data_IF_150035310739
#
_entry.id   IF_150035310739
#
_cell.length_a   1.000
_cell.length_b   1.000
_cell.length_c   1.000
_cell.angle_alpha   90.00
_cell.angle_beta   90.00
_cell.angle_gamma   90.00
#
_symmetry.space_group_name_H-M   'P 1'
#
loop_
_entity.id
_entity.type
_entity.pdbx_description
1 polymer ?
#
# COMPACT_ATOMS: atom_id res chain seq x y z
N UNK A 1 31.38 21.56 0.26
CA UNK A 1 31.25 20.48 1.24
C UNK A 1 29.69 20.06 1.52
N UNK A 2 29.38 19.49 1.31
CA UNK A 2 28.21 18.39 1.47
C UNK A 2 27.87 18.99 2.89
N UNK A 3 26.82 19.64 3.44
CA UNK A 3 26.34 19.52 4.92
C UNK A 3 24.95 18.29 4.60
N UNK A 4 25.20 17.78 6.08
CA UNK A 4 24.45 16.94 6.66
C UNK A 4 23.00 17.73 6.75
N UNK A 5 22.43 17.00 6.21
CA UNK A 5 20.64 17.71 7.18
C UNK A 5 20.75 17.72 8.35
N UNK A 6 20.28 18.94 8.90
CA UNK A 6 20.09 19.16 10.09
C UNK A 6 18.59 17.88 10.91
N UNK A 7 19.48 17.24 12.20
CA UNK A 7 18.69 16.40 12.83
C UNK A 7 17.28 16.70 14.06
N UNK A 8 16.74 16.85 13.82
CA UNK A 8 15.96 17.24 14.95
C UNK A 8 15.48 15.09 15.65
N UNK A 9 15.99 15.23 16.92
CA UNK A 9 15.91 13.82 17.33
C UNK A 9 14.69 14.10 18.05
N UNK A 10 13.92 14.72 18.50
CA UNK A 10 12.37 14.18 19.15
C UNK A 10 12.41 14.42 20.88
N UNK A 11 11.32 13.39 21.50
CA UNK A 11 11.90 12.76 22.29
C UNK A 11 13.21 11.94 23.12
N UNK A 12 14.16 11.66 23.33
CA UNK A 12 15.20 10.97 23.87
C UNK A 12 14.75 9.48 23.71
N UNK A 13 13.73 8.84 23.68
CA UNK A 13 13.12 7.42 23.84
C UNK A 13 12.43 6.80 22.53
N UNK A 14 11.29 8.09 22.37
CA UNK A 14 10.67 7.70 21.04
C UNK A 14 10.80 8.46 20.00
N UNK A 15 11.75 9.44 19.90
CA UNK A 15 11.84 10.26 18.83
C UNK A 15 10.94 11.02 18.68
N UNK A 16 10.33 11.20 17.60
CA UNK A 16 8.91 11.49 17.27
C UNK A 16 7.88 10.86 16.83
N UNK A 17 7.92 9.26 17.33
CA UNK A 17 7.02 8.47 16.79
C UNK A 17 5.62 8.93 17.29
N UNK A 18 5.32 9.43 18.49
CA UNK A 18 4.32 9.66 19.35
C UNK A 18 3.52 10.81 18.52
N UNK A 19 4.17 11.59 18.21
CA UNK A 19 3.58 13.12 17.44
C UNK A 19 3.59 12.81 16.20
N UNK A 20 4.35 11.81 15.19
CA UNK A 20 3.76 11.41 13.88
C UNK A 20 2.68 10.62 13.97
N UNK A 21 2.17 9.99 14.86
CA UNK A 21 1.38 8.60 14.72
C UNK A 21 0.01 9.63 14.83
N UNK A 22 0.39 11.11 15.58
CA UNK A 22 -0.97 11.64 16.25
C UNK A 22 -1.23 12.80 15.60
N UNK A 23 -0.20 13.51 14.73
CA UNK A 23 -0.67 14.77 13.93
C UNK A 23 0.59 14.78 13.04
N UNK A 24 0.98 13.79 12.05
CA UNK A 24 1.93 13.86 11.28
C UNK A 24 2.47 15.29 10.47
N UNK A 25 1.18 15.73 9.98
CA UNK A 25 1.64 17.02 9.26
C UNK A 25 1.57 18.29 10.13
N UNK A 26 1.45 18.43 11.01
CA UNK A 26 1.23 19.61 11.65
C UNK A 26 2.84 19.96 12.48
N UNK A 27 3.38 18.41 13.02
CA UNK A 27 4.64 17.99 13.19
C UNK A 27 5.75 18.36 12.14
N UNK A 28 5.64 17.96 10.95
CA UNK A 28 6.16 17.86 9.50
C UNK A 28 6.37 19.76 9.23
N UNK A 29 4.94 20.30 9.05
CA UNK A 29 5.13 22.28 8.79
C UNK A 29 5.97 22.38 10.07
N UNK A 30 5.53 22.29 10.79
CA UNK A 30 6.72 22.93 12.19
C UNK A 30 8.05 22.66 11.84
N UNK A 31 8.79 21.40 11.77
CA UNK A 31 10.31 21.16 11.39
C UNK A 31 10.43 22.05 10.29
N UNK A 32 9.61 21.86 8.99
CA UNK A 32 9.99 22.80 7.52
C UNK A 32 10.33 24.26 7.98
N UNK A 33 9.37 25.14 8.98
CA UNK A 33 9.48 26.31 9.14
C UNK A 33 10.90 26.44 9.84
N UNK A 34 11.35 25.57 10.38
CA UNK A 34 12.52 25.35 11.26
C UNK A 34 13.63 25.03 11.17
N UNK A 35 13.63 24.01 9.64
CA UNK A 35 14.58 23.56 9.32
C UNK A 35 14.86 24.12 7.60
N UNK A 36 13.87 24.17 6.59
CA UNK A 36 14.15 24.33 5.70
C UNK A 36 13.36 23.06 5.03
N UNK A 37 13.81 22.91 3.62
CA UNK A 37 13.25 21.62 2.85
C UNK A 37 13.26 20.03 3.31
N UNK A 38 14.88 20.37 3.64
CA UNK A 38 15.55 19.03 4.02
C UNK A 38 16.27 18.87 5.27
N UNK A 39 15.46 17.69 6.07
CA UNK A 39 15.82 17.69 7.54
C UNK A 39 16.07 16.29 8.11
N UNK A 40 16.07 15.78 8.73
CA UNK A 40 15.94 14.33 9.33
C UNK A 40 15.49 14.56 11.25
N UNK A 41 14.39 13.57 11.24
CA UNK A 41 13.54 13.28 12.05
C UNK A 41 13.99 11.58 12.80
N UNK A 42 14.10 11.37 13.78
CA UNK A 42 13.99 10.24 14.22
C UNK A 42 12.69 9.30 14.64
N UNK A 43 12.52 8.50 14.29
CA UNK A 43 11.08 7.17 14.10
C UNK A 43 11.65 6.28 14.71
N UNK A 44 11.23 5.98 15.78
CA UNK A 44 10.87 4.19 16.09
C UNK A 44 12.95 4.14 15.96
N UNK A 45 13.40 5.30 16.37
CA UNK A 45 15.14 4.74 16.50
C UNK A 45 15.51 4.92 15.60
N UNK A 46 15.13 5.16 14.02
CA UNK A 46 15.41 4.80 12.58
C UNK A 46 15.30 6.39 12.12
N UNK A 47 16.44 6.82 11.88
CA UNK A 47 16.65 8.31 10.75
C UNK A 47 15.69 8.22 9.65
N UNK A 48 15.18 9.31 9.61
CA UNK A 48 14.14 9.34 8.09
C UNK A 48 14.47 11.08 7.66
N UNK A 49 15.26 10.91 6.33
CA UNK A 49 15.32 11.75 5.83
C UNK A 49 13.62 12.73 5.18
N UNK A 50 13.62 13.90 5.11
CA UNK A 50 12.25 14.32 5.41
C UNK A 50 12.57 15.48 3.84
N UNK A 51 12.22 15.33 3.02
CA UNK A 51 12.43 16.10 1.57
C UNK A 51 10.88 17.01 1.30
N UNK A 52 11.04 18.22 1.73
CA UNK A 52 9.23 18.85 1.25
C UNK A 52 9.96 19.57 0.05
N UNK A 53 10.62 19.81 -1.13
CA UNK A 53 10.36 20.52 -2.11
C UNK A 53 10.31 19.67 -3.14
N UNK A 54 9.25 20.58 -4.45
CA UNK A 54 9.15 20.01 -5.31
C UNK A 54 10.29 19.17 -6.39
N UNK A 55 11.15 20.18 -5.96
CA UNK A 55 12.46 19.83 -6.62
C UNK A 55 12.85 18.55 -6.21
N UNK A 56 13.24 18.15 -4.47
CA UNK A 56 13.88 16.86 -4.50
C UNK A 56 12.78 15.71 -4.40
N UNK A 57 11.79 15.90 -4.62
CA UNK A 57 10.49 14.76 -4.97
C UNK A 57 10.85 14.32 -6.28
N UNK A 58 10.65 15.78 -7.00
CA UNK A 58 11.14 14.88 -8.51
C UNK A 58 12.58 14.27 -8.47
N UNK A 59 13.46 14.47 -7.82
CA UNK A 59 14.67 13.99 -8.17
C UNK A 59 14.86 12.30 -7.41
N UNK A 60 14.19 12.19 -6.67
CA UNK A 60 13.72 11.34 -5.91
C UNK A 60 13.18 10.00 -6.75
N UNK A 61 11.91 10.80 -7.13
CA UNK A 61 11.15 9.35 -7.92
C UNK A 61 11.32 9.54 -9.22
N UNK A 62 12.87 10.16 -9.93
CA UNK A 62 13.24 9.70 -11.06
C UNK A 62 14.38 9.25 -11.65
N UNK A 63 14.84 8.92 -9.55
CA UNK A 63 16.51 8.28 -9.61
C UNK A 63 17.01 8.05 -10.63
N UNK A 64 17.84 8.74 -11.12
CA UNK A 64 18.77 8.79 -12.59
C UNK A 64 19.97 7.46 -12.67
N UNK A 65 20.53 7.59 -11.29
CA UNK A 65 21.65 7.38 -10.74
C UNK A 65 21.28 6.27 -9.58
N UNK A 66 19.63 5.50 -9.65
CA UNK A 66 19.55 4.11 -9.04
C UNK A 66 20.16 4.79 -7.62
N UNK A 67 19.96 5.51 -6.65
CA UNK A 67 20.40 5.87 -5.33
C UNK A 67 19.29 5.58 -4.35
N UNK A 68 18.41 5.35 -4.87
CA UNK A 68 16.95 4.94 -3.76
C UNK A 68 16.56 4.04 -3.95
N UNK A 69 16.77 2.71 -2.90
CA UNK A 69 15.96 1.81 -2.70
C UNK A 69 14.15 1.77 -2.50
N UNK A 70 13.09 1.13 -3.03
CA UNK A 70 11.92 1.26 -2.47
C UNK A 70 11.98 0.12 -1.53
N UNK A 71 12.08 -0.74 -1.65
CA UNK A 71 12.89 -2.37 -0.83
C UNK A 71 13.13 -1.94 -0.15
N UNK A 72 14.59 -1.42 0.55
CA UNK A 72 14.80 -0.64 1.97
C UNK A 72 13.93 -0.05 2.92
N UNK A 73 13.23 1.00 1.58
CA UNK A 73 12.63 1.94 2.69
C UNK A 73 11.64 1.12 3.33
N UNK A 74 10.02 0.41 2.62
CA UNK A 74 9.45 -0.49 3.34
C UNK A 74 9.41 -1.68 3.22
N UNK A 75 10.26 -2.20 3.34
CA UNK A 75 10.67 -3.54 4.00
C UNK A 75 10.15 -4.12 5.39
N UNK A 76 10.82 -2.98 6.42
CA UNK A 76 10.15 -2.82 7.70
C UNK A 76 8.96 -2.60 7.69
N UNK A 77 8.38 -2.54 7.20
CA UNK A 77 6.84 -1.99 7.09
C UNK A 77 5.97 -2.90 6.80
N UNK A 78 6.15 -3.72 5.30
CA UNK A 78 5.75 -4.62 4.01
C UNK A 78 6.16 -5.69 4.20
N UNK A 79 7.65 -5.72 4.30
CA UNK A 79 8.25 -7.03 4.13
C UNK A 79 7.84 -8.40 4.59
N UNK A 80 7.07 -8.56 5.21
CA UNK A 80 6.45 -10.00 6.04
C UNK A 80 4.89 -9.31 5.44
N UNK A 81 4.24 -8.69 4.92
CA UNK A 81 3.24 -8.77 4.29
C UNK A 81 2.93 -9.18 3.16
N UNK A 82 3.62 -8.69 2.44
CA UNK A 82 3.97 -8.02 0.58
C UNK A 82 5.28 -8.79 0.21
N UNK A 83 5.94 -9.78 0.81
CA UNK A 83 6.74 -10.09 0.34
C UNK A 83 6.86 -10.99 -1.05
N UNK A 84 8.19 -10.58 -1.52
CA UNK A 84 8.46 -10.25 -3.07
C UNK A 84 7.22 -9.65 -4.09
N UNK A 85 6.12 -8.18 -3.11
CA UNK A 85 5.35 -7.79 -4.41
C UNK A 85 6.50 -6.43 -4.92
N UNK A 86 6.10 -5.71 -5.74
CA UNK A 86 6.55 -5.02 -6.90
C UNK A 86 7.08 -4.15 -5.78
N UNK A 87 6.74 -3.43 -5.07
CA UNK A 87 7.53 -2.00 -4.21
C UNK A 87 8.19 -2.76 -2.96
N UNK A 88 8.65 -4.01 -3.24
CA UNK A 88 9.44 -4.55 -2.48
C UNK A 88 10.79 -5.09 -3.42
N UNK A 89 10.78 -4.61 -4.48
CA UNK A 89 11.83 -4.95 -5.46
C UNK A 89 12.36 -3.01 -6.18
N UNK A 90 13.73 -3.20 -6.49
CA UNK A 90 14.93 -2.33 -7.17
C UNK A 90 15.13 -2.38 -8.46
N UNK A 91 15.42 -1.42 -8.96
CA UNK A 91 16.48 -1.40 -10.35
C UNK A 91 16.13 -2.33 -11.28
N UNK A 92 16.83 -2.74 -11.86
CA UNK A 92 16.02 -3.96 -12.83
C UNK A 92 14.80 -5.35 -12.54
N UNK A 93 15.51 -5.55 -11.54
CA UNK A 93 14.53 -6.54 -10.43
C UNK A 93 13.23 -6.33 -10.58
N UNK A 94 12.88 -4.34 -10.54
CA UNK A 94 12.04 -3.67 -10.49
C UNK A 94 11.10 -3.58 -11.86
N UNK A 95 12.12 -3.35 -12.82
CA UNK A 95 11.82 -2.70 -14.11
C UNK A 95 11.27 -4.24 -14.72
N UNK A 96 11.83 -5.63 -14.58
CA UNK A 96 11.42 -6.70 -14.88
C UNK A 96 10.07 -7.20 -14.27
N UNK A 97 9.61 -7.00 -12.98
CA UNK A 97 8.33 -7.28 -12.91
C UNK A 97 7.59 -6.53 -13.26
N UNK A 98 7.72 -5.17 -12.95
CA UNK A 98 6.62 -4.30 -13.66
C UNK A 98 6.56 -4.23 -15.04
N UNK A 99 7.66 -5.29 -16.26
CA UNK A 99 7.23 -4.94 -17.36
C UNK A 99 6.18 -6.02 -17.76
N UNK A 100 6.04 -7.31 -16.77
CA UNK A 100 5.32 -8.38 -16.78
C UNK A 100 3.74 -7.92 -16.75
N UNK A 101 3.65 -6.43 -16.35
CA UNK A 101 1.88 -5.85 -15.51
C UNK A 101 1.89 -5.33 -16.68
N UNK A 102 2.20 -4.71 -17.59
CA UNK A 102 2.22 -3.17 -18.34
C UNK A 102 1.28 -3.55 -19.08
N UNK A 103 1.08 -4.79 -20.12
CA UNK A 103 0.11 -5.26 -20.98
C UNK A 103 -1.58 -5.19 -20.21
N UNK A 104 -1.71 -5.55 -18.79
CA UNK A 104 -2.12 -5.04 -18.68
C UNK A 104 -3.19 -3.79 -18.29
N UNK A 105 -2.62 -2.89 -18.33
CA UNK A 105 -2.28 -1.35 -18.04
C UNK A 105 -2.71 -0.82 -19.73
N UNK A 106 -2.35 -1.48 -20.90
CA UNK A 106 -2.57 -0.46 -22.09
C UNK A 106 -4.01 -0.19 -22.64
N UNK A 107 -3.96 0.79 -23.85
CA UNK A 107 -5.22 1.27 -23.61
C UNK A 107 -6.39 0.06 -23.63
N UNK A 108 -6.15 -0.79 -25.01
CA UNK A 108 -6.83 -1.49 -25.26
C UNK A 108 -7.30 -2.87 -24.17
N UNK A 109 -6.78 -2.83 -22.69
CA UNK A 109 -7.21 -3.64 -22.03
C UNK A 109 -7.83 -2.52 -20.85
N UNK A 110 -7.81 -1.27 -20.79
CA UNK A 110 -8.37 0.05 -20.56
C UNK A 110 -9.34 0.02 -20.97
N UNK A 111 -9.88 -0.04 -21.91
CA UNK A 111 -11.28 -0.22 -22.77
C UNK A 111 -12.15 -1.17 -22.48
N UNK A 112 -11.80 -2.19 -22.41
CA UNK A 112 -11.95 -3.42 -21.73
C UNK A 112 -12.50 -3.59 -20.83
N UNK A 113 -11.87 -2.81 -19.63
CA UNK A 113 -12.28 -2.65 -18.26
C UNK A 113 -13.23 -1.91 -17.79
N UNK A 114 -13.43 -0.63 -18.72
CA UNK A 114 -14.74 0.01 -18.70
C UNK A 114 -15.67 -1.15 -18.96
N UNK A 115 -15.88 -1.81 -19.63
CA UNK A 115 -17.18 -2.86 -20.02
C UNK A 115 -17.57 -3.78 -18.75
N UNK A 116 -16.62 -4.13 -18.25
CA UNK A 116 -16.79 -4.68 -17.15
C UNK A 116 -17.23 -3.92 -16.12
N UNK A 117 -16.72 -2.76 -15.71
CA UNK A 117 -16.73 -1.87 -14.67
C UNK A 117 -18.04 -1.02 -14.36
N UNK A 118 -18.63 -0.68 -15.89
CA UNK A 118 -19.97 -0.46 -16.06
C UNK A 118 -21.06 -0.95 -15.38
N UNK A 119 -21.45 -2.32 -14.91
CA UNK A 119 -22.80 -2.77 -14.91
C UNK A 119 -22.73 -2.91 -13.27
N UNK A 120 -21.00 -3.23 -12.91
CA UNK A 120 -20.96 -3.29 -11.29
C UNK A 120 -21.08 -2.00 -10.61
N UNK A 121 -21.06 -1.04 -11.42
CA UNK A 121 -21.81 0.64 -11.05
C UNK A 121 -23.10 0.73 -11.29
N UNK A 122 -23.07 0.51 -12.25
CA UNK A 122 -25.16 0.21 -12.15
C UNK A 122 -26.20 -0.48 -11.01
N UNK A 123 -25.28 -1.70 -10.92
CA UNK A 123 -25.82 -2.69 -9.83
C UNK A 123 -25.53 -2.08 -8.70
N UNK A 124 -24.67 -0.80 -7.89
CA UNK A 124 -24.17 -0.67 -6.99
C UNK A 124 -24.72 0.74 -7.12
N UNK A 125 -24.95 1.48 -8.02
CA UNK A 125 -26.20 2.59 -7.48
C UNK A 125 -27.33 2.25 -7.42
N UNK A 126 -28.19 1.00 -8.39
CA UNK A 126 -29.59 1.09 -8.23
C UNK A 126 -29.25 0.40 -6.12
N UNK A 127 -28.07 0.13 -5.86
CA UNK A 127 -28.51 -0.90 -4.63
C UNK A 127 -28.42 0.26 -3.54
N UNK A 128 -27.80 1.49 -4.23
CA UNK A 128 -27.64 2.88 -3.19
C UNK A 128 -29.02 3.50 -3.10
N UNK A 129 -29.75 3.46 -4.12
CA UNK A 129 -30.74 4.49 -4.32
C UNK A 129 -32.10 3.41 -3.01
N UNK A 130 -31.84 2.54 -2.53
CA UNK A 130 -32.53 1.44 -1.75
C UNK A 130 -32.07 1.89 -0.54
N UNK A 131 -31.40 2.72 -0.11
CA UNK A 131 -30.68 2.87 1.56
C UNK A 131 -31.53 4.20 1.82
N UNK A 132 -31.50 4.47 2.68
CA UNK A 132 -31.72 5.79 3.72
C UNK A 132 -30.37 6.37 4.10
N UNK A 133 -29.27 5.66 3.95
CA UNK A 133 -28.18 6.12 4.37
C UNK A 133 -27.29 4.89 4.69
N UNK A 134 -25.90 5.51 4.10
CA UNK A 134 -24.93 4.36 3.98
C UNK A 134 -23.82 5.18 4.26
N UNK A 135 -22.70 4.44 4.76
CA UNK A 135 -21.38 5.26 4.95
C UNK A 135 -20.42 5.00 3.89
N UNK A 136 -20.42 6.22 3.11
CA UNK A 136 -19.48 6.18 1.72
C UNK A 136 -18.15 5.40 1.61
N UNK A 137 -17.10 5.67 2.57
CA UNK A 137 -15.63 4.90 2.83
C UNK A 137 -15.41 3.34 2.61
N UNK A 138 -16.67 2.97 3.31
CA UNK A 138 -17.16 1.59 3.64
C UNK A 138 -17.62 1.02 2.30
N UNK A 139 -18.75 2.17 2.05
CA UNK A 139 -19.57 1.08 0.66
C UNK A 139 -18.30 1.25 -0.54
N UNK A 140 -17.50 2.06 -0.64
CA UNK A 140 -16.63 2.58 -2.23
C UNK A 140 -15.57 1.69 -1.74
N UNK A 141 -15.40 1.18 -0.62
CA UNK A 141 -14.09 0.26 -0.45
C UNK A 141 -14.21 -1.34 -0.70
N UNK A 142 -15.80 -1.45 -0.76
CA UNK A 142 -16.48 -2.89 -1.23
C UNK A 142 -16.72 -2.70 -2.47
N UNK A 143 -16.89 -1.82 -3.15
CA UNK A 143 -17.16 -1.70 -4.86
C UNK A 143 -15.49 -1.41 -5.23
N UNK A 144 -14.69 -1.00 -4.69
CA UNK A 144 -13.55 -1.20 -5.20
C UNK A 144 -12.96 -2.28 -5.54
N UNK A 145 -12.99 -3.17 -4.27
CA UNK A 145 -12.58 -4.48 -4.17
C UNK A 145 -13.14 -5.47 -5.21
N UNK A 146 -14.72 -5.06 -5.58
CA UNK A 146 -15.37 -6.52 -6.30
C UNK A 146 -14.88 -5.98 -7.82
N UNK A 147 -14.75 -4.86 -7.72
CA UNK A 147 -13.90 -4.10 -9.44
C UNK A 147 -12.68 -4.88 -9.56
N UNK A 148 -11.78 -4.52 -8.33
CA UNK A 148 -10.82 -5.09 -8.38
C UNK A 148 -10.50 -6.98 -8.98
N UNK A 149 -11.62 -7.29 -7.70
CA UNK A 149 -11.53 -9.04 -8.33
C UNK A 149 -12.02 -9.33 -9.55
N UNK A 150 -13.32 -8.58 -9.96
CA UNK A 150 -13.79 -8.83 -11.32
C UNK A 150 -12.64 -8.76 -12.71
N UNK A 151 -11.79 -7.66 -12.60
CA UNK A 151 -10.79 -6.94 -13.39
C UNK A 151 -9.85 -8.12 -13.41
N UNK A 152 -9.03 -9.04 -12.13
CA UNK A 152 -7.99 -9.47 -12.35
C UNK A 152 -7.96 -10.65 -12.52
N UNK A 153 -9.08 -11.20 -11.88
CA UNK A 153 -9.23 -12.60 -11.78
C UNK A 153 -10.67 -13.16 -11.96
N UNK A 154 -11.13 -12.82 -13.41
CA UNK A 154 -12.13 -13.41 -13.78
C UNK A 154 -12.94 -14.45 -12.86
N UNK A 155 -14.40 -14.50 -13.04
CA UNK A 155 -15.24 -15.24 -12.23
C UNK A 155 -15.03 -15.88 -10.85
N UNK A 156 -14.72 -14.81 -9.56
CA UNK A 156 -14.79 -15.45 -8.43
C UNK A 156 -16.46 -15.47 -8.05
N UNK A 157 -16.58 -17.03 -7.85
CA UNK A 157 -17.86 -16.89 -6.47
C UNK A 157 -18.33 -15.90 -5.45
N UNK A 158 -19.28 -15.08 -6.00
CA UNK A 158 -19.74 -14.01 -5.23
C UNK A 158 -19.85 -14.91 -3.79
N UNK A 159 -20.55 -15.94 -3.40
CA UNK A 159 -20.73 -16.13 -1.97
C UNK A 159 -18.90 -15.92 -1.01
N UNK A 160 -17.71 -15.84 -1.91
CA UNK A 160 -16.29 -15.80 -1.30
C UNK A 160 -16.09 -14.47 -1.09
N UNK A 161 -16.66 -13.58 -2.21
CA UNK A 161 -16.22 -12.01 -1.90
C UNK A 161 -15.87 -11.59 -0.30
N UNK A 162 -16.86 -11.86 0.30
CA UNK A 162 -16.76 -10.86 1.61
C UNK A 162 -15.88 -11.27 2.53
N UNK A 163 -15.26 -12.96 2.51
CA UNK A 163 -14.34 -13.59 2.60
C UNK A 163 -13.42 -13.20 2.48
N UNK A 164 -12.93 -13.32 0.82
CA UNK A 164 -11.85 -12.66 0.14
C UNK A 164 -11.45 -11.05 0.63
N UNK A 165 -12.63 -10.47 0.76
CA UNK A 165 -12.75 -8.33 1.18
C UNK A 165 -12.15 -8.52 2.53
N UNK A 166 -12.54 -9.70 3.64
CA UNK A 166 -12.13 -9.60 4.76
C UNK A 166 -10.39 -10.16 5.37
N UNK A 167 -9.94 -10.95 4.35
CA UNK A 167 -8.65 -11.93 4.21
C UNK A 167 -7.60 -10.73 4.13
N UNK A 168 -8.09 -9.83 2.42
CA UNK A 168 -7.21 -8.66 1.92
C UNK A 168 -7.30 -7.65 3.32
N UNK A 169 -8.56 -7.12 3.63
CA UNK A 169 -8.38 -6.24 5.16
C UNK A 169 -7.41 -6.29 5.93
N UNK A 170 -7.26 -8.09 6.56
CA UNK A 170 -6.70 -8.55 7.33
C UNK A 170 -4.83 -8.41 7.42
N UNK A 171 -4.91 -8.71 5.97
CA UNK A 171 -3.17 -8.69 5.35
C UNK A 171 -2.60 -7.67 5.65
N UNK A 172 -3.50 -6.32 4.71
CA UNK A 172 -3.47 -5.25 4.88
C UNK A 172 -2.94 -4.40 6.51
N UNK A 173 -3.81 -4.82 7.11
CA UNK A 173 -4.02 -4.23 8.42
C UNK A 173 -2.07 -5.00 9.15
N UNK A 174 -1.83 -5.70 9.01
CA UNK A 174 -0.93 -6.32 9.13
C UNK A 174 0.64 -5.34 9.07
N UNK A 175 0.20 -5.00 7.74
CA UNK A 175 1.35 -4.19 7.68
C UNK A 175 1.63 -2.85 8.53
N UNK A 176 0.90 -2.37 9.46
CA UNK A 176 0.64 -0.85 9.80
C UNK A 176 1.27 -1.44 11.09
N UNK A 177 1.26 -2.86 11.73
CA UNK A 177 1.21 -3.48 12.85
C UNK A 177 2.41 -3.20 13.62
N UNK A 178 1.88 -2.68 15.04
CA UNK A 178 2.84 -1.95 16.10
C UNK A 178 3.93 -3.06 16.60
N UNK A 179 3.33 -4.25 16.68
CA UNK A 179 3.69 -5.00 17.25
C UNK A 179 4.53 -6.24 16.13
N UNK A 180 5.39 -6.14 15.65
CA UNK A 180 6.23 -6.85 14.53
C UNK A 180 6.89 -8.15 14.90
N UNK A 181 6.22 -8.66 15.80
CA UNK A 181 6.53 -10.08 16.55
C UNK A 181 4.91 -10.83 16.11
N UNK A 182 4.97 -11.89 15.34
CA UNK A 182 3.42 -12.56 15.00
C UNK A 182 3.45 -13.36 16.71
N UNK A 183 2.84 -12.36 17.47
CA UNK A 183 2.76 -13.52 18.54
C UNK A 183 1.16 -14.09 18.46
N UNK A 184 0.33 -14.66 19.29
CA UNK A 184 -0.90 -14.64 19.21
C UNK A 184 -1.62 -13.62 19.84
N UNK A 185 -2.85 -13.33 19.07
CA UNK A 185 -3.57 -12.61 18.86
C UNK A 185 -3.18 -11.21 18.63
N UNK A 186 -2.32 -10.83 17.71
CA UNK A 186 -1.93 -10.18 17.11
C UNK A 186 -1.80 -9.64 16.10
N UNK A 187 -2.63 -8.61 15.15
CA UNK A 187 -2.85 -8.05 13.82
C UNK A 187 -1.93 -8.65 13.19
N UNK A 188 -0.20 -8.67 13.22
CA UNK A 188 0.47 -8.93 12.26
C UNK A 188 0.15 -10.63 12.38
N UNK A 189 0.30 -11.17 13.17
CA UNK A 189 0.19 -12.84 13.38
C UNK A 189 -1.69 -13.30 12.07
N UNK A 190 -2.56 -12.64 12.69
CA UNK A 190 -3.78 -12.44 11.74
C UNK A 190 -3.86 -11.95 10.09
N UNK A 191 -3.16 -11.00 10.15
CA UNK A 191 -2.53 -10.91 8.40
C UNK A 191 -1.94 -11.29 7.88
N UNK A 192 -0.61 -11.98 8.66
CA UNK A 192 -0.05 -13.35 7.90
C UNK A 192 -0.71 -14.78 7.70
N UNK A 193 -1.87 -15.27 8.45
CA UNK A 193 -2.67 -16.28 8.54
C UNK A 193 -3.05 -15.99 6.94
N UNK A 194 -3.91 -14.31 7.06
CA UNK A 194 -4.85 -14.25 5.86
C UNK A 194 -4.05 -14.62 4.67
N UNK A 195 -2.76 -13.55 4.26
CA UNK A 195 -2.01 -13.37 3.50
C UNK A 195 -1.90 -14.87 2.90
N UNK A 196 -1.65 -16.06 4.35
CA UNK A 196 -1.58 -17.39 3.75
C UNK A 196 -2.59 -18.21 2.79
N UNK A 197 -3.77 -17.72 3.54
CA UNK A 197 -4.84 -18.58 3.12
C UNK A 197 -5.50 -17.52 1.46
N UNK A 198 -4.90 -16.23 1.08
CA UNK A 198 -5.44 -15.86 0.24
C UNK A 198 -4.16 -16.17 -0.84
N UNK A 199 -3.06 -16.32 -0.81
CA UNK A 199 -1.92 -17.22 -1.98
C UNK A 199 -2.77 -18.41 -2.03
N UNK A 200 -2.98 -19.44 -1.34
CA UNK A 200 -3.42 -20.48 -1.58
C UNK A 200 -4.45 -20.86 -2.61
N UNK A 201 -5.74 -19.83 -2.54
CA UNK A 201 -6.50 -19.43 -2.81
C UNK A 201 -6.04 -19.01 -4.64
N UNK A 202 -5.60 -18.08 -4.49
CA UNK A 202 -5.02 -17.11 -5.81
C UNK A 202 -3.84 -18.54 -7.01
N UNK A 203 -3.40 -19.26 -5.47
CA UNK A 203 -2.52 -20.42 -6.60
C UNK A 203 -3.35 -21.53 -7.36
N UNK A 204 -4.58 -21.93 -6.42
CA UNK A 204 -5.37 -23.08 -6.94
C UNK A 204 -6.52 -22.34 -8.29
N UNK A 205 -6.15 -20.81 -8.26
CA UNK A 205 -7.18 -20.31 -9.37
C UNK A 205 -6.36 -20.50 -10.31
N UNK A 206 -5.31 -20.36 -10.74
CA UNK A 206 -4.18 -20.20 -11.48
C UNK A 206 -3.99 -21.22 -12.36
N UNK A 207 -4.09 -22.10 -11.28
CA UNK A 207 -3.83 -23.81 -11.80
C UNK A 207 -4.94 -23.75 -12.78
N UNK A 208 -6.27 -23.51 -12.41
CA UNK A 208 -7.28 -23.80 -13.73
C UNK A 208 -7.66 -22.90 -14.61
N UNK A 209 -6.61 -22.16 -14.89
CA UNK A 209 -6.68 -20.91 -16.21
C UNK A 209 -5.72 -21.76 -17.51
N UNK A 210 -6.42 -22.08 -18.31
CA UNK A 210 -6.07 -22.75 -19.28
C UNK A 210 -4.96 -21.21 -19.93
N UNK A 211 -3.81 -21.25 -19.96
CA UNK A 211 -3.18 -20.63 -21.01
C UNK A 211 -2.83 -20.92 -22.27
#
# INVERSE_FOLDING_TARGET
MMTKPPLDKGNPIFGHSIKFNNDALSLIQDLQVKYGDVFEISILNERVTMFMSPSATKHIYLDPEDNFSSKHGWEFSLGKAFENGLMLRDFDDHKFHRGLLQDSFRRDALVNYLHIIQPILDEWIENLKSKKSFNLYETMKGLMFKISIELFFDEIDNSRLKELERLFTDSIKSATSVVRTPLPFTKLKKGLKARQELLTYFQKKAETVDI
#
